data_IF_206781636447
#
_entry.id   IF_206781636447
#
_cell.length_a   1.000
_cell.length_b   1.000
_cell.length_c   1.000
_cell.angle_alpha   90.00
_cell.angle_beta   90.00
_cell.angle_gamma   90.00
#
_symmetry.space_group_name_H-M   'P 1'
#
loop_
_entity.id
_entity.type
_entity.pdbx_description
1 polymer ?
#
# COMPACT_ATOMS: atom_id res chain seq x y z
N UNK A 1 -5.14 -37.80 -38.20
CA UNK A 1 -5.96 -36.01 -38.13
C UNK A 1 -6.29 -36.24 -36.65
N UNK A 2 -4.94 -35.65 -36.39
CA UNK A 2 -4.76 -35.36 -34.96
C UNK A 2 -4.90 -33.91 -34.57
N UNK A 3 -6.10 -33.44 -33.69
CA UNK A 3 -6.18 -31.98 -32.93
C UNK A 3 -5.58 -31.98 -31.58
N UNK A 4 -4.61 -31.67 -31.46
CA UNK A 4 -3.59 -31.67 -29.84
C UNK A 4 -4.31 -30.21 -29.36
N UNK A 5 -5.28 -31.01 -27.92
CA UNK A 5 -5.45 -29.87 -27.00
C UNK A 5 -4.53 -29.04 -26.45
N UNK A 6 -4.84 -27.60 -27.07
CA UNK A 6 -4.28 -26.53 -26.32
C UNK A 6 -4.83 -25.36 -25.61
N UNK A 7 -5.43 -26.38 -24.15
CA UNK A 7 -6.12 -25.40 -23.63
C UNK A 7 -5.87 -24.74 -21.69
N UNK A 8 -4.86 -25.37 -21.60
CA UNK A 8 -4.83 -25.52 -20.40
C UNK A 8 -3.62 -24.78 -19.40
N UNK A 9 -3.20 -23.84 -20.11
CA UNK A 9 -1.55 -23.44 -19.24
C UNK A 9 -2.28 -21.66 -18.91
N UNK A 10 -3.10 -21.11 -19.56
CA UNK A 10 -3.63 -20.10 -19.14
C UNK A 10 -4.30 -19.65 -17.91
N UNK A 11 -4.66 -20.65 -17.39
CA UNK A 11 -5.46 -20.77 -15.95
C UNK A 11 -4.59 -20.66 -14.77
N UNK A 12 -3.42 -21.44 -15.03
CA UNK A 12 -2.54 -22.02 -13.83
C UNK A 12 -1.60 -20.40 -13.55
N UNK A 13 -1.24 -20.12 -14.90
CA UNK A 13 -0.05 -18.71 -14.62
C UNK A 13 -0.86 -17.38 -14.07
N UNK A 14 -2.18 -17.07 -14.39
CA UNK A 14 -2.88 -16.11 -13.48
C UNK A 14 -3.19 -16.36 -12.52
N UNK A 15 -3.33 -17.86 -11.86
CA UNK A 15 -3.85 -18.06 -10.32
C UNK A 15 -1.98 -18.35 -9.67
N UNK A 16 -1.13 -18.59 -10.05
CA UNK A 16 0.14 -18.23 -9.65
C UNK A 16 0.41 -16.51 -9.16
N UNK A 17 0.84 -15.81 -10.34
CA UNK A 17 0.33 -14.89 -10.50
C UNK A 17 0.07 -14.22 -9.53
N UNK A 18 -1.71 -14.43 -8.68
CA UNK A 18 -2.35 -13.67 -8.13
C UNK A 18 -1.75 -14.43 -6.95
N UNK A 19 -1.48 -15.40 -6.46
CA UNK A 19 -0.93 -15.71 -5.05
C UNK A 19 0.38 -15.35 -4.92
N UNK A 20 0.96 -14.65 -5.96
CA UNK A 20 2.49 -14.49 -5.97
C UNK A 20 2.27 -12.97 -5.40
N UNK A 21 1.77 -11.82 -5.90
CA UNK A 21 1.26 -11.07 -5.47
C UNK A 21 0.72 -11.11 -4.51
N UNK A 22 -0.37 -11.67 -3.81
CA UNK A 22 -0.68 -11.54 -2.21
C UNK A 22 -0.06 -12.06 -1.08
N UNK A 23 1.22 -13.01 -1.23
CA UNK A 23 2.00 -13.07 -0.91
C UNK A 23 3.27 -11.46 -0.98
N UNK A 24 3.17 -11.05 -1.67
CA UNK A 24 4.28 -9.93 -1.77
C UNK A 24 2.86 -8.93 -1.30
N UNK A 25 2.07 -8.74 -1.00
CA UNK A 25 1.80 -7.40 -0.30
C UNK A 25 1.51 -8.13 1.28
N UNK A 26 1.04 -9.17 1.98
CA UNK A 26 1.31 -9.40 3.17
C UNK A 26 2.79 -9.43 3.78
N UNK A 27 3.78 -9.88 2.88
CA UNK A 27 5.08 -9.55 3.24
C UNK A 27 5.39 -7.82 3.44
N UNK A 28 4.96 -7.23 2.51
CA UNK A 28 5.13 -5.68 2.45
C UNK A 28 4.34 -5.07 3.86
N UNK A 29 2.93 -5.49 3.96
CA UNK A 29 2.17 -5.13 4.93
C UNK A 29 2.62 -5.30 6.46
N UNK A 30 3.58 -6.52 6.91
CA UNK A 30 3.77 -7.30 7.93
C UNK A 30 5.50 -6.52 8.49
N UNK A 31 5.83 -6.03 7.21
CA UNK A 31 6.95 -5.02 7.12
C UNK A 31 6.89 -3.98 7.53
N UNK A 32 5.88 -3.12 7.02
CA UNK A 32 5.21 -1.79 7.67
C UNK A 32 4.67 -1.43 8.88
N UNK A 33 4.37 -2.90 9.26
CA UNK A 33 3.43 -2.89 10.82
C UNK A 33 4.97 -3.27 11.25
N UNK A 34 6.07 -3.53 11.41
CA UNK A 34 7.26 -3.50 12.45
C UNK A 34 7.97 -2.15 12.51
N UNK A 35 7.38 -1.34 11.68
CA UNK A 35 8.07 0.28 11.37
C UNK A 35 6.89 0.98 12.30
N UNK A 36 7.05 2.00 12.94
CA UNK A 36 6.21 2.43 14.31
C UNK A 36 6.23 3.75 13.00
N UNK A 37 6.30 4.63 12.40
CA UNK A 37 5.82 5.48 11.28
C UNK A 37 6.65 5.12 10.15
N UNK A 38 5.55 5.34 8.79
CA UNK A 38 5.29 5.61 7.91
C UNK A 38 5.45 7.00 7.43
N UNK A 39 7.08 7.32 6.82
CA UNK A 39 7.41 8.58 5.69
C UNK A 39 6.37 8.40 4.48
N UNK A 40 5.67 9.26 4.18
CA UNK A 40 4.70 9.05 2.47
C UNK A 40 5.42 10.47 2.04
N UNK A 41 6.17 9.47 0.52
CA UNK A 41 6.42 11.28 0.12
C UNK A 41 5.76 11.35 -1.00
N UNK A 42 4.89 12.56 -1.23
CA UNK A 42 4.12 13.30 -2.46
C UNK A 42 4.62 14.54 -3.36
N UNK A 43 4.33 14.57 -4.16
CA UNK A 43 4.57 15.82 -5.51
C UNK A 43 3.52 16.63 -5.07
N UNK A 44 3.81 18.03 -4.88
CA UNK A 44 3.31 19.24 -4.73
C UNK A 44 3.93 20.63 -6.44
N UNK A 45 2.99 20.19 -7.13
CA UNK A 45 3.59 20.69 -8.75
C UNK A 45 4.86 20.26 -8.74
N UNK A 46 6.61 20.85 -8.49
CA UNK A 46 7.69 20.67 -8.04
C UNK A 46 7.90 20.18 -7.00
N UNK A 47 7.09 20.65 -6.07
CA UNK A 47 8.04 20.47 -5.09
C UNK A 47 7.89 18.92 -3.92
N UNK A 48 8.75 17.94 -3.48
CA UNK A 48 8.53 16.82 -2.59
C UNK A 48 8.05 17.28 -1.71
N UNK A 49 7.35 16.33 -1.37
CA UNK A 49 6.31 16.74 0.10
C UNK A 49 6.67 15.72 1.09
N UNK A 50 7.00 15.43 2.50
CA UNK A 50 7.06 14.25 3.29
C UNK A 50 6.42 14.21 4.53
N UNK A 51 5.47 13.60 4.80
CA UNK A 51 5.16 13.29 6.51
C UNK A 51 4.75 11.92 6.89
N UNK A 52 4.72 11.99 7.82
CA UNK A 52 4.19 10.56 8.82
C UNK A 52 2.87 10.01 8.66
N UNK A 53 2.69 8.78 8.28
CA UNK A 53 1.78 7.96 8.44
C UNK A 53 1.64 6.69 9.68
N UNK A 54 0.84 6.42 9.79
CA UNK A 54 0.56 5.28 11.00
C UNK A 54 -0.61 4.22 9.93
N UNK A 55 -0.85 4.15 9.60
CA UNK A 55 -1.87 2.85 8.84
C UNK A 55 -1.48 2.34 7.25
N UNK A 56 -0.76 0.83 7.35
CA UNK A 56 -1.54 0.14 6.52
C UNK A 56 -1.96 -1.36 6.69
N UNK A 57 -3.12 -1.06 6.01
CA UNK A 57 -3.90 -2.25 6.61
C UNK A 57 -4.30 -2.85 4.76
N UNK A 58 -4.50 -4.46 5.13
CA UNK A 58 -4.91 -4.84 3.67
C UNK A 58 -6.85 -5.47 3.39
N UNK A 59 -7.01 -4.97 3.16
CA UNK A 59 -8.60 -5.52 2.63
C UNK A 59 -8.76 -5.88 1.66
N UNK A 60 -9.53 -6.82 1.09
CA UNK A 60 -10.26 -7.66 -0.15
C UNK A 60 -8.45 -7.44 -1.27
N UNK A 61 -7.34 -7.64 -0.77
CA UNK A 61 -6.16 -8.29 -1.54
C UNK A 61 -5.32 -6.97 -1.60
N UNK A 62 -6.00 -5.95 -1.36
CA UNK A 62 -5.28 -4.70 -1.36
C UNK A 62 -4.89 -3.69 0.22
N UNK A 63 -3.63 -3.65 -0.20
CA UNK A 63 -3.04 -2.58 0.54
C UNK A 63 -3.48 -1.21 0.35
N UNK A 64 -3.87 -0.92 1.73
CA UNK A 64 -4.38 0.83 2.01
C UNK A 64 -3.46 1.38 3.03
N UNK A 65 -4.02 2.68 2.72
CA UNK A 65 -3.02 3.87 3.82
C UNK A 65 -4.01 4.61 3.66
N UNK A 66 -3.96 5.29 5.25
CA UNK A 66 -5.39 6.23 4.97
C UNK A 66 -4.94 7.71 5.45
N UNK A 67 -5.65 8.80 5.27
CA UNK A 67 -5.20 9.79 5.59
C UNK A 67 -6.76 10.77 6.03
N UNK A 68 -6.97 12.22 5.95
CA UNK A 68 -8.34 13.06 6.02
C UNK A 68 -8.09 13.93 4.34
N UNK A 69 -9.64 13.54 4.20
CA UNK A 69 -9.73 14.40 2.96
C UNK A 69 -9.43 15.96 2.87
N UNK A 70 -9.09 16.54 3.81
CA UNK A 70 -9.05 18.46 4.30
C UNK A 70 -7.86 18.35 4.07
N UNK A 71 -7.19 17.41 4.19
CA UNK A 71 -5.38 17.58 4.04
C UNK A 71 -4.66 17.54 3.12
N UNK A 72 -3.88 18.22 2.46
CA UNK A 72 -3.24 19.07 0.87
C UNK A 72 -2.45 17.64 0.47
N UNK A 73 -1.80 16.75 1.43
CA UNK A 73 -1.61 15.41 1.32
C UNK A 73 -2.65 14.29 0.51
N UNK A 74 -4.16 14.76 0.94
CA UNK A 74 -4.81 14.01 0.28
C UNK A 74 -5.34 14.71 -1.39
N UNK A 75 -5.45 15.87 -1.31
CA UNK A 75 -5.30 16.24 -3.18
C UNK A 75 -4.17 16.06 -3.38
N UNK A 76 -3.03 15.91 -3.16
CA UNK A 76 -1.03 15.66 -4.15
C UNK A 76 -1.30 14.34 -4.51
N UNK A 77 -2.43 13.44 -3.48
CA UNK A 77 -2.66 11.90 -4.14
C UNK A 77 -3.53 11.86 -5.02
N UNK A 78 -4.43 12.48 -4.84
CA UNK A 78 -5.12 12.06 -5.93
C UNK A 78 -5.29 12.95 -7.05
N UNK A 79 -4.67 14.10 -7.43
CA UNK A 79 -3.91 14.67 -8.27
C UNK A 79 -3.06 14.26 -9.40
N UNK A 80 -2.06 13.57 -8.58
CA UNK A 80 -0.94 12.61 -9.23
C UNK A 80 -0.98 10.93 -8.32
N UNK A 81 -1.42 10.76 -8.12
CA UNK A 81 -1.33 9.51 -7.69
C UNK A 81 -0.05 8.65 -7.20
N UNK A 82 1.05 9.12 -7.73
CA UNK A 82 2.81 8.82 -7.29
C UNK A 82 3.00 9.05 -6.00
N UNK A 83 3.60 7.82 -5.72
CA UNK A 83 4.36 8.01 -4.28
C UNK A 83 4.91 7.29 -3.85
N UNK A 84 5.83 7.39 -2.70
CA UNK A 84 7.06 6.53 -2.24
C UNK A 84 6.91 6.38 -0.63
N UNK A 85 6.73 5.08 -0.27
CA UNK A 85 6.59 5.14 1.66
C UNK A 85 8.11 4.91 1.65
N UNK A 86 8.83 5.06 2.53
CA UNK A 86 10.01 5.03 3.16
C UNK A 86 9.28 4.93 4.75
N UNK A 87 9.84 3.66 5.61
CA UNK A 87 9.91 3.04 6.84
C UNK A 87 11.19 1.80 7.28
N UNK A 88 11.69 2.58 8.10
CA UNK A 88 13.14 2.19 8.98
C UNK A 88 12.68 1.29 10.28
N UNK A 89 12.86 0.00 10.41
CA UNK A 89 12.60 -1.02 11.28
C UNK A 89 13.81 -0.56 12.55
N UNK A 90 12.98 -0.93 13.92
CA UNK A 90 13.54 -0.25 15.23
C UNK A 90 15.43 0.00 15.36
N UNK A 91 15.79 -1.37 14.45
CA UNK A 91 17.16 -1.36 14.81
C UNK A 91 17.91 -0.52 14.04
N UNK A 92 17.39 0.31 13.09
CA UNK A 92 18.12 1.81 12.15
C UNK A 92 18.79 0.98 11.04
N UNK A 93 18.70 -0.42 10.81
CA UNK A 93 19.66 -0.70 10.06
C UNK A 93 19.13 -1.34 8.71
N UNK A 94 17.57 -1.35 8.68
CA UNK A 94 17.04 -2.31 7.85
C UNK A 94 15.99 -1.39 7.47
N UNK A 95 15.60 -1.44 6.79
CA UNK A 95 14.25 -0.14 6.05
C UNK A 95 13.35 -0.59 4.46
N UNK A 96 12.35 -0.40 4.35
CA UNK A 96 11.91 -0.21 3.08
C UNK A 96 11.11 0.46 1.98
N UNK A 97 11.04 0.48 0.44
CA UNK A 97 10.68 1.67 0.20
C UNK A 97 9.65 1.31 -0.65
N UNK A 98 8.47 1.45 -0.64
CA UNK A 98 7.07 1.41 -1.48
C UNK A 98 7.19 2.15 -2.34
N UNK A 99 6.52 1.98 -3.56
CA UNK A 99 6.07 2.74 -4.97
C UNK A 99 5.58 2.40 -5.65
N UNK A 100 4.30 3.03 -6.64
CA UNK A 100 3.63 2.75 -7.04
C UNK A 100 2.12 3.61 -7.58
N UNK A 101 1.10 3.32 -7.72
CA UNK A 101 0.16 4.11 -7.75
C UNK A 101 -0.85 4.50 -6.81
N UNK A 102 -1.56 5.23 -6.42
CA UNK A 102 -2.21 5.32 -5.27
C UNK A 102 -3.70 5.75 -6.34
N UNK A 103 -4.89 4.50 -5.54
CA UNK A 103 -6.41 5.30 -5.97
C UNK A 103 -7.22 5.53 -5.19
N UNK A 104 -7.73 6.25 -5.43
CA UNK A 104 -8.97 7.14 -3.78
C UNK A 104 -10.13 5.59 -3.93
N UNK A 105 -10.19 5.83 -3.03
CA UNK A 105 -11.32 4.29 -2.77
C UNK A 105 -12.17 5.25 -1.25
N UNK A 106 -13.59 4.83 -2.01
CA UNK A 106 -14.87 5.20 -0.91
C UNK A 106 -15.74 4.09 0.07
N UNK A 107 -15.09 3.27 -0.33
CA UNK A 107 -16.14 1.96 0.11
C UNK A 107 -16.23 2.22 1.70
N UNK A 108 -17.11 2.37 2.18
CA UNK A 108 -17.41 2.33 3.30
C UNK A 108 -17.23 1.35 4.57
N UNK A 109 -17.43 -0.39 3.64
CA UNK A 109 -16.77 -1.68 4.22
C UNK A 109 -15.23 -1.27 4.22
N UNK A 110 -14.56 -1.01 3.34
CA UNK A 110 -13.48 -0.95 3.34
C UNK A 110 -12.78 -0.08 4.67
N UNK A 111 -13.31 1.43 4.76
CA UNK A 111 -13.37 2.22 5.94
C UNK A 111 -13.16 1.97 6.89
N UNK A 112 -14.54 1.06 7.10
CA UNK A 112 -15.20 0.08 8.46
C UNK A 112 -13.73 -1.01 9.06
N UNK A 113 -13.47 -1.47 7.97
CA UNK A 113 -12.48 -2.84 8.24
C UNK A 113 -11.42 -1.63 8.82
N UNK A 114 -10.78 -0.78 8.27
CA UNK A 114 -9.61 0.04 8.85
C UNK A 114 -9.70 0.44 10.14
N UNK A 115 -11.09 1.14 10.83
CA UNK A 115 -10.91 1.54 11.52
C UNK A 115 -10.98 0.85 12.67
N UNK A 116 -11.87 -0.44 12.69
CA UNK A 116 -11.53 -1.71 13.28
C UNK A 116 -10.41 -2.00 13.45
N UNK A 117 -9.35 -2.64 12.74
CA UNK A 117 -8.28 -2.55 12.95
C UNK A 117 -6.98 -1.41 13.66
N UNK A 118 -7.76 -0.46 13.54
CA UNK A 118 -6.93 0.78 14.07
C UNK A 118 -7.94 1.77 15.21
N UNK A 119 -8.27 1.40 16.26
CA UNK A 119 -9.86 1.33 16.81
C UNK A 119 -9.00 3.06 17.64
N UNK A 120 -7.84 4.00 17.77
CA UNK A 120 -7.75 4.75 18.29
C UNK A 120 -8.23 5.94 17.20
N UNK A 121 -8.04 5.97 16.22
CA UNK A 121 -8.43 6.84 14.78
C UNK A 121 -10.29 6.67 14.72
N UNK A 122 -10.87 5.91 15.75
CA UNK A 122 -12.23 6.67 16.05
C UNK A 122 -12.67 7.70 16.44
N UNK A 123 -11.88 7.79 17.24
CA UNK A 123 -11.87 9.49 17.59
C UNK A 123 -11.95 10.60 16.78
N UNK A 124 -11.47 10.43 15.60
CA UNK A 124 -11.09 11.54 14.40
C UNK A 124 -11.80 11.42 13.22
N UNK A 125 -12.51 9.95 13.08
CA UNK A 125 -12.87 9.95 11.94
C UNK A 125 -14.04 8.49 11.79
N UNK A 126 -14.53 9.09 10.91
CA UNK A 126 -15.95 7.86 11.03
C UNK A 126 -15.92 7.01 9.29
N UNK A 127 -16.30 6.11 9.47
CA UNK A 127 -16.56 5.29 7.47
C UNK A 127 -17.66 6.48 6.73
N UNK A 128 -18.49 6.83 7.61
CA UNK A 128 -19.37 7.78 6.82
C UNK A 128 -18.99 9.48 6.72
N UNK A 129 -18.24 9.82 7.19
CA UNK A 129 -18.18 10.91 7.33
C UNK A 129 -17.54 11.49 6.12
N UNK A 130 -17.11 13.28 5.84
CA UNK A 130 -17.05 13.38 4.42
C UNK A 130 -15.15 13.83 4.59
N UNK A 131 -14.62 12.92 5.82
CA UNK A 131 -12.90 13.49 5.90
C UNK A 131 -12.47 12.05 5.80
N UNK A 132 -12.64 11.14 6.09
CA UNK A 132 -11.86 9.89 6.31
C UNK A 132 -11.48 9.37 4.73
N UNK A 133 -10.11 9.60 4.21
CA UNK A 133 -10.12 8.72 2.81
C UNK A 133 -9.15 7.94 3.09
N UNK A 134 -9.01 7.20 2.52
CA UNK A 134 -8.47 5.20 1.83
C UNK A 134 -7.96 5.10 0.59
N UNK A 135 -6.57 5.22 0.62
CA UNK A 135 -6.64 5.26 -1.03
C UNK A 135 -5.45 3.49 -0.71
N UNK A 136 -5.35 2.83 -1.85
CA UNK A 136 -4.89 1.39 -2.30
C UNK A 136 -3.93 1.73 -3.14
N UNK A 137 -2.84 0.72 -3.24
CA UNK A 137 -2.14 0.79 -3.66
C UNK A 137 -2.22 0.06 -5.18
N UNK A 138 -2.24 0.41 -6.23
CA UNK A 138 -1.62 -0.46 -7.40
C UNK A 138 -0.40 -0.57 -8.18
N UNK A 139 -0.07 -1.34 -8.99
CA UNK A 139 1.41 -1.56 -9.37
C UNK A 139 2.79 -1.04 -8.44
N UNK A 140 1.99 -2.01 -7.02
CA UNK A 140 2.99 -1.75 -5.95
C UNK A 140 4.29 -2.31 -6.43
N UNK A 141 5.55 -1.54 -5.94
CA UNK A 141 7.14 -1.71 -5.99
C UNK A 141 7.39 -2.05 -4.09
N UNK A 142 7.82 -2.70 -3.86
CA UNK A 142 8.20 -2.90 -2.54
C UNK A 142 10.45 -3.18 -2.94
N UNK A 143 10.97 -2.42 -1.85
CA UNK A 143 12.24 -2.45 -2.00
C UNK A 143 12.99 -2.72 -0.56
N UNK A 144 13.07 -3.86 0.01
CA UNK A 144 13.54 -4.70 1.34
C UNK A 144 15.21 -3.87 1.12
N UNK A 145 15.83 -3.31 2.19
CA UNK A 145 16.91 -2.60 1.87
C UNK A 145 17.86 -2.92 3.20
N UNK A 146 18.80 -2.78 3.24
CA UNK A 146 20.03 -3.06 4.63
C UNK A 146 21.22 -2.37 4.28
N UNK A 147 21.64 -2.17 5.12
CA UNK A 147 23.49 -1.64 5.31
C UNK A 147 24.12 -2.80 5.39
N UNK A 148 23.68 -4.35 5.09
CA UNK A 148 24.71 -5.62 5.41
C UNK A 148 24.30 -6.49 4.38
N UNK A 149 23.36 -6.16 3.73
CA UNK A 149 22.79 -7.02 2.40
C UNK A 149 22.14 -6.64 1.28
N UNK A 150 22.15 -7.56 0.13
CA UNK A 150 21.69 -6.79 -1.11
C UNK A 150 20.83 -6.45 -0.79
N UNK A 151 19.90 -5.30 -1.53
CA UNK A 151 18.51 -4.99 -1.78
C UNK A 151 17.90 -6.29 -2.87
N UNK A 152 16.52 -6.14 -2.21
CA UNK A 152 15.35 -7.56 -2.47
C UNK A 152 14.41 -6.36 -2.70
N UNK A 153 13.58 -7.22 -4.11
CA UNK A 153 12.45 -6.32 -4.66
C UNK A 153 11.57 -7.35 -4.59
N UNK A 154 10.11 -6.96 -4.56
CA UNK A 154 8.70 -7.55 -4.68
C UNK A 154 7.84 -7.01 -5.79
N UNK A 155 7.15 -7.37 -6.56
CA UNK A 155 6.03 -6.35 -7.01
C UNK A 155 4.70 -6.92 -6.70
N UNK A 156 3.43 -6.38 -6.77
CA UNK A 156 2.30 -6.45 -6.26
C UNK A 156 1.54 -5.52 -6.87
#
# INVERSE_FOLDING_TARGET
MVVAMLFLSTGNANAQSKMESEKAIEEVKNYLGECRVLYVATVDGDQPRVRPFGVAEIYNGRLYIMTGKKKDVFKQMVKNGKFEISAVKPSGSEWIRVSGTLVNDDDVAAKQFILYKNPSLKSMYSATDDNMAILYITNGQARFCSFMAAERKVEF
#
